data_IF_646840531203
#
_entry.id   IF_646840531203
#
_cell.length_a   1.000
_cell.length_b   1.000
_cell.length_c   1.000
_cell.angle_alpha   90.00
_cell.angle_beta   90.00
_cell.angle_gamma   90.00
#
_symmetry.space_group_name_H-M   'P 1'
#
loop_
_entity.id
_entity.type
_entity.pdbx_description
1 polymer ?
#
# COMPACT_ATOMS: atom_id res chain seq x y z
N UNK A 1 21.14 -31.44 29.63
CA UNK A 1 21.39 -29.74 30.15
C UNK A 1 21.39 -28.99 28.93
N UNK A 2 20.91 -27.57 28.88
CA UNK A 2 20.25 -27.16 27.28
C UNK A 2 21.85 -27.03 26.67
N UNK A 3 21.61 -26.85 25.30
CA UNK A 3 21.84 -26.06 24.29
C UNK A 3 20.59 -25.16 23.63
N UNK A 4 20.24 -24.40 24.06
CA UNK A 4 18.98 -23.58 23.82
C UNK A 4 19.40 -22.79 23.05
N UNK A 5 20.19 -22.93 21.73
CA UNK A 5 20.24 -21.34 21.18
C UNK A 5 20.34 -21.75 19.24
N UNK A 6 18.88 -22.58 19.12
CA UNK A 6 18.37 -21.60 17.90
C UNK A 6 18.24 -20.46 17.89
N UNK A 7 19.53 -20.25 16.57
CA UNK A 7 19.54 -18.92 16.58
C UNK A 7 17.70 -18.58 16.03
N UNK A 8 17.37 -17.46 16.29
CA UNK A 8 16.10 -16.54 16.28
C UNK A 8 16.70 -16.69 14.87
N UNK A 9 15.06 -17.10 14.20
CA UNK A 9 15.15 -16.66 12.65
C UNK A 9 14.95 -15.05 12.85
N UNK A 10 16.32 -14.66 12.56
CA UNK A 10 16.62 -13.12 12.41
C UNK A 10 15.28 -12.23 11.12
N UNK A 11 15.63 -13.16 10.38
CA UNK A 11 15.10 -12.89 8.89
C UNK A 11 13.29 -13.09 9.52
N UNK A 12 12.36 -13.20 10.03
CA UNK A 12 11.09 -13.66 10.70
C UNK A 12 10.70 -11.88 10.78
N UNK A 13 9.74 -11.70 9.51
CA UNK A 13 9.61 -10.17 10.16
C UNK A 13 8.07 -10.76 11.33
N UNK A 14 8.43 -9.64 12.37
CA UNK A 14 7.19 -9.41 13.20
C UNK A 14 5.93 -8.64 13.16
N UNK A 15 4.76 -8.90 13.77
CA UNK A 15 3.94 -8.05 13.21
C UNK A 15 4.13 -6.69 14.43
N UNK A 16 4.40 -5.47 14.17
CA UNK A 16 3.95 -4.44 14.88
C UNK A 16 2.22 -3.77 15.12
N UNK A 17 1.48 -3.82 13.80
CA UNK A 17 0.45 -3.22 13.80
C UNK A 17 -0.35 -3.43 12.69
N UNK A 18 -1.83 -4.13 12.49
CA UNK A 18 -2.64 -4.20 11.41
C UNK A 18 -4.07 -3.48 11.69
N UNK A 19 -4.63 -2.09 10.75
CA UNK A 19 -6.00 -1.76 10.55
C UNK A 19 -6.54 -2.41 9.17
N UNK A 20 -7.84 -2.46 9.49
CA UNK A 20 -8.32 -3.20 8.21
C UNK A 20 -9.90 -2.24 8.29
N UNK A 21 -10.22 -1.89 7.29
CA UNK A 21 -11.61 -0.96 7.28
C UNK A 21 -12.47 -1.67 6.53
N UNK A 22 -13.50 -1.05 6.22
CA UNK A 22 -14.34 -1.31 4.35
C UNK A 22 -13.78 0.01 3.67
N UNK A 23 -13.52 -0.29 2.21
CA UNK A 23 -13.14 0.66 1.25
C UNK A 23 -13.70 1.44 0.78
N UNK A 24 -15.35 1.26 1.50
CA UNK A 24 -16.11 2.93 1.23
C UNK A 24 -15.96 3.44 2.07
N UNK A 25 -15.55 3.40 3.21
CA UNK A 25 -15.50 4.31 5.00
C UNK A 25 -14.03 4.69 3.95
N UNK A 26 -12.95 4.13 4.09
CA UNK A 26 -11.52 4.68 3.25
C UNK A 26 -11.74 5.49 2.30
N UNK A 27 -12.75 5.30 0.83
CA UNK A 27 -12.65 6.00 -0.26
C UNK A 27 -13.66 7.31 0.05
N UNK A 28 -14.42 7.29 1.31
CA UNK A 28 -15.12 8.63 1.31
C UNK A 28 -14.35 9.51 1.69
N UNK A 29 -13.01 9.76 2.16
CA UNK A 29 -12.31 11.14 2.39
C UNK A 29 -11.28 10.94 2.27
N UNK A 30 -10.37 11.78 1.08
CA UNK A 30 -8.72 11.69 1.09
C UNK A 30 -7.71 11.57 2.15
N UNK A 31 -8.37 12.03 3.56
CA UNK A 31 -7.95 12.39 4.42
C UNK A 31 -7.55 11.31 4.76
N UNK A 32 -7.90 10.21 4.68
CA UNK A 32 -7.74 9.13 5.40
C UNK A 32 -6.16 8.66 4.94
N UNK A 33 -5.75 8.90 3.97
CA UNK A 33 -4.55 8.64 3.49
C UNK A 33 -3.19 9.16 4.00
N UNK A 34 -3.58 10.74 4.76
CA UNK A 34 -3.05 11.46 5.42
C UNK A 34 -2.94 10.74 7.25
N UNK A 35 -3.69 10.41 7.40
CA UNK A 35 -4.18 10.30 8.74
C UNK A 35 -3.59 8.28 9.11
N UNK A 36 -3.68 7.58 8.07
CA UNK A 36 -3.40 6.45 8.30
C UNK A 36 -1.75 6.77 8.08
N UNK A 37 -1.44 7.05 7.50
CA UNK A 37 0.41 7.88 6.92
C UNK A 37 1.17 7.69 8.44
N UNK A 38 0.73 8.87 8.71
CA UNK A 38 0.75 9.70 10.47
C UNK A 38 1.07 8.58 11.17
N UNK A 39 -0.35 7.89 11.67
CA UNK A 39 -0.43 7.05 12.49
C UNK A 39 1.07 5.44 12.03
N UNK A 40 1.00 5.29 10.95
CA UNK A 40 2.01 4.63 10.83
C UNK A 40 3.52 4.97 10.77
N UNK A 41 4.22 5.91 10.57
CA UNK A 41 5.26 6.99 10.55
C UNK A 41 5.73 6.98 11.85
N UNK A 42 4.72 7.80 12.98
CA UNK A 42 4.94 7.41 14.42
C UNK A 42 5.82 5.96 14.95
N UNK A 43 4.50 4.87 14.53
CA UNK A 43 4.97 3.76 15.34
C UNK A 43 6.51 3.16 14.91
N UNK A 44 6.75 3.77 13.20
CA UNK A 44 8.32 3.03 12.53
C UNK A 44 9.16 3.62 13.05
N UNK A 45 9.27 5.39 13.31
CA UNK A 45 9.92 5.90 14.05
C UNK A 45 10.15 5.37 15.21
N UNK A 46 9.58 4.68 16.33
CA UNK A 46 9.85 4.13 17.32
C UNK A 46 10.80 3.16 17.29
N UNK A 47 11.93 3.04 18.08
CA UNK A 47 13.42 2.53 18.16
C UNK A 47 13.83 2.48 17.12
N UNK A 48 14.22 2.85 16.13
CA UNK A 48 15.28 4.11 15.53
C UNK A 48 15.90 4.63 15.87
N UNK A 49 17.57 4.72 15.84
CA UNK A 49 18.08 5.95 16.02
C UNK A 49 17.88 7.54 16.02
N UNK A 50 17.43 7.44 15.19
CA UNK A 50 16.80 8.83 14.75
C UNK A 50 15.82 8.89 14.28
N UNK A 51 14.61 8.75 15.17
CA UNK A 51 13.31 8.46 15.20
C UNK A 51 12.67 9.58 14.21
N UNK A 52 12.82 11.05 14.18
CA UNK A 52 12.54 12.21 13.60
C UNK A 52 12.59 11.97 12.26
N UNK A 53 13.80 11.17 11.60
CA UNK A 53 14.39 11.67 10.60
C UNK A 53 13.43 10.11 9.46
N UNK A 54 13.31 9.28 10.22
CA UNK A 54 13.26 7.97 9.95
C UNK A 54 11.47 8.02 9.81
N UNK A 55 10.79 9.01 10.86
CA UNK A 55 8.98 9.05 10.94
C UNK A 55 9.33 9.69 9.61
N UNK A 56 9.63 10.82 8.97
CA UNK A 56 9.51 11.60 8.15
C UNK A 56 9.62 11.23 6.93
N UNK A 57 10.84 10.29 6.88
CA UNK A 57 11.31 9.55 5.56
C UNK A 57 9.95 8.87 5.38
N UNK A 58 9.43 7.65 5.93
CA UNK A 58 8.58 7.09 5.84
C UNK A 58 7.04 7.22 5.52
N UNK A 59 6.46 8.75 6.45
CA UNK A 59 5.33 9.37 5.88
C UNK A 59 5.12 9.88 4.32
N UNK A 60 6.48 10.56 3.65
CA UNK A 60 6.45 10.43 2.45
C UNK A 60 6.37 8.96 1.60
N UNK A 61 7.08 8.04 1.99
CA UNK A 61 7.01 6.67 1.02
C UNK A 61 5.50 5.80 1.75
N UNK A 62 5.02 5.44 3.13
CA UNK A 62 3.45 5.13 3.18
C UNK A 62 2.74 5.90 2.25
N UNK A 63 2.62 7.47 2.44
CA UNK A 63 1.58 8.17 1.48
C UNK A 63 1.18 7.77 0.23
N UNK A 64 2.59 7.86 -0.46
CA UNK A 64 2.62 7.51 -1.54
C UNK A 64 1.87 6.07 -2.11
N UNK A 65 1.91 5.08 -1.33
CA UNK A 65 1.66 3.94 -1.70
C UNK A 65 0.25 3.63 -0.89
N UNK A 66 -0.01 4.04 0.03
CA UNK A 66 -1.50 4.39 0.28
C UNK A 66 -2.45 5.13 -0.83
N UNK A 67 -1.89 6.22 -0.93
CA UNK A 67 -2.85 6.57 -1.95
C UNK A 67 -2.59 5.99 -3.28
N UNK A 68 -1.83 5.28 -3.60
CA UNK A 68 -1.62 4.17 -4.79
C UNK A 68 -2.80 3.38 -4.57
N UNK A 69 -2.81 2.87 -3.18
CA UNK A 69 -4.05 1.82 -2.65
C UNK A 69 -5.36 2.68 -2.90
N UNK A 70 -5.56 4.08 -2.62
CA UNK A 70 -6.74 5.06 -2.98
C UNK A 70 -7.79 4.57 -4.34
N UNK A 71 -6.20 5.09 -4.97
CA UNK A 71 -6.82 5.11 -6.39
C UNK A 71 -6.81 3.45 -7.54
N UNK A 72 -6.55 2.65 -6.86
CA UNK A 72 -6.34 1.79 -7.48
C UNK A 72 -7.81 0.84 -6.93
N UNK A 73 -8.22 1.26 -5.42
CA UNK A 73 -9.75 -0.20 -5.49
C UNK A 73 -10.81 0.68 -6.07
N UNK A 74 -11.89 -0.05 -5.52
CA UNK A 74 -13.25 0.54 -6.88
C UNK A 74 -14.47 0.48 -5.58
N UNK A 75 -14.07 0.46 -3.98
CA UNK A 75 -14.81 0.89 -3.25
C UNK A 75 -15.84 -0.49 -2.30
N UNK A 76 -15.53 -1.26 -3.18
CA UNK A 76 -16.00 -2.74 -2.72
C UNK A 76 -15.48 -3.31 -1.29
N UNK A 77 -15.41 -4.28 -0.82
CA UNK A 77 -14.76 -5.44 0.17
C UNK A 77 -14.39 -4.15 1.34
N UNK A 78 -12.79 -5.19 2.00
CA UNK A 78 -12.20 -4.41 3.02
C UNK A 78 -10.71 -3.85 2.62
N UNK A 79 -10.07 -3.32 2.89
CA UNK A 79 -8.65 -2.61 2.84
C UNK A 79 -8.09 -2.75 4.08
N UNK A 80 -6.41 -3.71 4.36
CA UNK A 80 -5.86 -3.75 5.08
C UNK A 80 -4.27 -3.30 4.63
N UNK A 81 -4.03 -2.78 6.19
CA UNK A 81 -2.81 -2.00 6.17
C UNK A 81 -2.14 -2.84 7.45
N UNK A 82 -0.84 -2.85 7.15
CA UNK A 82 -0.38 -3.57 8.27
C UNK A 82 1.09 -3.46 8.14
N UNK A 83 1.84 -3.13 9.82
CA UNK A 83 2.99 -2.51 9.39
C UNK A 83 4.18 -4.17 10.17
N UNK A 84 4.86 -4.86 9.75
CA UNK A 84 6.05 -5.73 10.45
C UNK A 84 7.31 -5.43 10.04
N UNK A 85 8.39 -5.85 11.28
CA UNK A 85 9.67 -5.74 11.28
C UNK A 85 10.55 -6.67 11.13
N UNK A 86 11.55 -6.91 10.93
CA UNK A 86 12.88 -7.31 11.09
C UNK A 86 14.23 -6.90 11.73
N UNK A 87 14.75 -7.76 11.98
CA UNK A 87 16.26 -7.06 12.03
C UNK A 87 16.79 -5.88 11.31
N UNK A 88 16.12 -6.38 9.40
CA UNK A 88 16.98 -5.51 8.19
C UNK A 88 15.47 -4.66 7.73
N UNK A 89 14.81 -4.60 7.87
CA UNK A 89 13.63 -3.72 7.27
C UNK A 89 12.10 -3.73 8.00
N UNK A 90 11.52 -2.59 8.07
CA UNK A 90 10.17 -2.63 8.00
C UNK A 90 9.50 -3.06 7.06
N UNK A 91 8.03 -3.64 6.94
CA UNK A 91 7.33 -3.83 5.64
C UNK A 91 6.46 -3.41 5.96
N UNK A 92 5.91 -2.75 4.99
CA UNK A 92 4.44 -2.11 4.77
C UNK A 92 3.56 -3.28 4.07
N UNK A 93 2.55 -3.71 4.12
CA UNK A 93 1.83 -4.42 3.70
C UNK A 93 0.16 -3.54 3.45
N UNK A 94 -0.51 -3.03 2.00
CA UNK A 94 -1.61 -3.04 2.02
C UNK A 94 -2.05 -4.06 0.83
N UNK A 95 -3.14 -4.54 1.40
CA UNK A 95 -4.11 -5.82 0.63
C UNK A 95 -5.48 -5.17 0.83
N UNK A 96 -5.98 -5.04 -0.48
CA UNK A 96 -7.52 -4.62 -1.16
C UNK A 96 -7.85 -5.97 -2.07
N UNK A 97 -9.48 -5.94 -2.66
CA UNK A 97 -9.75 -6.39 -3.48
C UNK A 97 -9.25 -5.98 -4.65
N UNK A 98 -9.25 -6.29 -5.63
CA UNK A 98 -8.92 -6.37 -7.07
C UNK A 98 -10.01 -5.63 -7.65
N UNK A 99 -9.81 -4.19 -8.26
CA UNK A 99 -10.49 -3.87 -8.74
C UNK A 99 -11.98 -4.37 -10.23
N UNK A 100 -12.73 -4.96 -9.66
CA UNK A 100 -13.66 -5.79 -10.89
C UNK A 100 -13.69 -4.78 -12.16
N UNK A 101 -12.51 -4.53 -13.01
CA UNK A 101 -12.80 -3.78 -14.27
C UNK A 101 -14.31 -3.75 -14.94
N UNK A 102 -15.29 -2.83 -14.63
CA UNK A 102 -16.33 -2.88 -15.23
C UNK A 102 -16.72 -4.16 -16.39
N UNK A 103 -17.21 -4.85 -15.86
CA UNK A 103 -17.75 -6.15 -16.18
C UNK A 103 -19.09 -6.26 -16.80
N UNK A 104 -19.73 -4.75 -16.85
CA UNK A 104 -20.98 -4.15 -17.35
C UNK A 104 -20.59 -3.20 -18.26
N UNK A 105 -19.92 -3.40 -19.03
CA UNK A 105 -19.81 -2.71 -20.52
C UNK A 105 -19.91 -3.38 -21.14
N UNK A 106 -20.25 -5.24 -21.04
CA UNK A 106 -20.53 -5.85 -22.35
C UNK A 106 -22.06 -6.65 -22.22
N UNK A 107 -22.66 -6.05 -21.43
CA UNK A 107 -24.60 -6.10 -21.67
C UNK A 107 -25.30 -5.03 -21.95
N UNK A 108 -24.83 -4.79 -23.35
CA UNK A 108 -26.28 -4.67 -24.24
C UNK A 108 -25.80 -3.69 -25.75
N UNK A 109 -26.88 -4.60 -26.69
CA UNK A 109 -26.91 -3.58 -27.86
C UNK A 109 -28.00 -3.02 -27.59
N UNK A 110 -28.29 -1.88 -28.49
CA UNK A 110 -28.93 -1.32 -29.61
C UNK A 110 -29.04 0.45 -29.42
N UNK A 111 -28.94 0.70 -30.40
CA UNK A 111 -28.96 2.66 -30.59
C UNK A 111 -29.66 3.58 -30.22
N UNK A 112 -29.25 4.99 -29.44
CA UNK A 112 -30.48 6.06 -29.72
C UNK A 112 -30.43 6.74 -28.48
N UNK A 113 -29.87 8.08 -28.56
CA UNK A 113 -30.07 9.48 -27.72
C UNK A 113 -29.38 9.79 -26.77
N UNK A 114 -28.40 10.72 -27.34
CA UNK A 114 -27.86 11.50 -26.31
C UNK A 114 -28.63 13.16 -25.58
N UNK A 115 -28.83 14.05 -24.77
CA UNK A 115 -27.56 14.19 -23.77
C UNK A 115 -27.58 14.26 -22.11
N UNK A 116 -26.49 15.11 -21.18
CA UNK A 116 -25.61 15.35 -21.46
C UNK A 116 -24.59 15.11 -19.46
N UNK A 117 -23.41 15.24 -19.87
CA UNK A 117 -22.76 15.73 -18.63
C UNK A 117 -22.81 14.91 -17.26
N UNK A 118 -21.29 14.66 -17.18
CA UNK A 118 -21.11 15.12 -15.51
C UNK A 118 -19.22 14.54 -16.06
N UNK A 119 -17.92 15.74 -15.65
CA UNK A 119 -16.69 15.45 -15.58
C UNK A 119 -16.43 14.72 -14.78
N UNK A 120 -16.66 13.38 -15.10
CA UNK A 120 -16.09 12.06 -14.16
C UNK A 120 -14.13 11.93 -14.56
N UNK A 121 -13.59 13.07 -13.05
CA UNK A 121 -12.19 12.70 -13.50
C UNK A 121 -12.04 11.22 -13.50
N UNK A 122 -11.25 11.15 -14.83
CA UNK A 122 -10.84 9.51 -14.66
C UNK A 122 -9.84 9.02 -13.86
N UNK A 123 -10.66 7.97 -13.78
CA UNK A 123 -10.04 6.50 -12.91
C UNK A 123 -8.98 6.38 -14.08
N UNK A 124 -7.42 6.92 -14.09
CA UNK A 124 -7.01 6.59 -15.37
C UNK A 124 -5.92 5.19 -14.45
N UNK A 125 -6.51 4.07 -14.95
CA UNK A 125 -6.32 2.99 -14.64
C UNK A 125 -4.62 3.14 -15.05
N UNK A 126 -4.32 2.63 -13.84
CA UNK A 126 -2.45 2.35 -14.07
C UNK A 126 -2.25 1.09 -15.04
N UNK A 127 -2.39 1.52 -16.50
CA UNK A 127 -2.04 0.67 -17.29
C UNK A 127 -0.83 -0.31 -16.67
N UNK A 128 -1.03 -1.61 -17.17
CA UNK A 128 0.20 -2.38 -16.33
C UNK A 128 1.55 -1.86 -16.80
N UNK A 129 1.64 -1.16 -17.57
CA UNK A 129 3.12 -0.43 -17.67
C UNK A 129 3.20 0.87 -17.03
N UNK A 130 2.15 1.33 -17.07
CA UNK A 130 2.15 2.81 -16.19
C UNK A 130 2.65 2.64 -15.08
N UNK A 131 2.23 1.93 -14.38
CA UNK A 131 2.18 1.09 -12.92
C UNK A 131 3.77 0.52 -12.81
N UNK A 132 4.08 0.00 -13.34
CA UNK A 132 5.49 -0.98 -13.75
C UNK A 132 6.79 0.42 -13.31
N UNK A 133 6.46 1.56 -14.26
CA UNK A 133 6.84 2.80 -14.26
C UNK A 133 7.18 3.32 -12.90
N UNK A 134 6.02 3.62 -12.30
CA UNK A 134 5.47 4.15 -10.90
C UNK A 134 6.04 3.32 -9.60
N UNK A 135 6.09 1.99 -9.97
CA UNK A 135 6.89 1.32 -9.05
C UNK A 135 7.93 1.37 -8.82
N UNK A 136 9.03 1.26 -9.99
CA UNK A 136 9.91 1.24 -10.29
C UNK A 136 11.10 2.54 -9.64
N UNK A 137 10.16 3.90 -9.83
CA UNK A 137 10.20 5.04 -9.61
C UNK A 137 10.66 5.42 -8.12
N UNK A 138 9.48 4.87 -7.67
CA UNK A 138 9.25 4.65 -6.00
C UNK A 138 10.28 3.47 -5.33
N UNK A 139 10.44 2.72 -5.75
CA UNK A 139 11.84 1.52 -5.25
C UNK A 139 12.69 2.52 -5.54
N UNK A 140 13.18 3.48 -6.93
CA UNK A 140 14.70 3.78 -6.55
C UNK A 140 14.97 4.91 -5.56
N UNK A 141 13.84 6.21 -5.32
CA UNK A 141 13.77 6.97 -4.74
C UNK A 141 13.71 6.77 -3.15
N UNK A 142 13.21 6.01 -2.34
CA UNK A 142 12.82 5.38 -1.14
C UNK A 142 13.64 4.56 -1.00
N UNK A 143 14.84 3.59 -1.94
CA UNK A 143 16.01 2.96 -1.51
C UNK A 143 15.14 1.73 -0.78
N UNK A 144 13.63 1.38 -1.45
CA UNK A 144 12.94 -0.09 -0.69
C UNK A 144 12.65 -0.43 -1.61
N UNK A 145 12.48 -2.28 -1.51
CA UNK A 145 12.41 -3.40 -1.93
C UNK A 145 10.00 -3.13 -2.28
N UNK A 146 10.04 -2.70 -3.09
CA UNK A 146 7.96 -2.26 -3.57
C UNK A 146 7.71 -3.24 -4.50
N UNK A 147 6.80 -4.52 -4.63
CA UNK A 147 6.13 -5.40 -5.03
C UNK A 147 4.70 -5.59 -4.96
N UNK A 148 3.91 -6.08 -6.26
CA UNK A 148 2.57 -5.90 -6.31
C UNK A 148 2.79 -7.47 -6.05
N UNK A 149 2.02 -8.13 -5.16
CA UNK A 149 1.35 -9.49 -5.01
C UNK A 149 -0.11 -10.17 -5.32
N UNK A 150 -0.29 -11.26 -6.30
CA UNK A 150 -1.57 -11.49 -6.10
C UNK A 150 -2.28 -12.58 -4.44
N UNK A 151 -3.21 -11.88 -3.92
CA UNK A 151 -3.37 -12.45 -3.03
C UNK A 151 -4.60 -13.08 -3.26
N UNK A 152 -4.78 -14.38 -3.43
CA UNK A 152 -5.63 -15.60 -3.69
C UNK A 152 -6.14 -15.05 -5.41
N UNK A 153 -7.29 -15.65 -5.36
CA UNK A 153 -7.81 -15.01 -7.13
C UNK A 153 -8.45 -13.75 -6.98
N UNK A 154 -8.69 -13.01 -6.48
CA UNK A 154 -9.26 -11.72 -6.19
C UNK A 154 -8.79 -10.60 -5.11
N UNK A 155 -7.55 -10.71 -4.61
CA UNK A 155 -6.77 -9.59 -3.70
C UNK A 155 -5.82 -9.22 -4.60
N UNK A 156 -5.58 -8.14 -4.04
CA UNK A 156 -4.03 -7.67 -4.29
C UNK A 156 -3.51 -7.07 -3.59
N UNK A 157 -2.23 -7.44 -3.05
CA UNK A 157 -1.30 -6.95 -1.91
C UNK A 157 0.28 -5.91 -2.30
N UNK A 158 -0.10 -4.76 -2.41
CA UNK A 158 1.18 -4.10 -1.88
C UNK A 158 1.90 -4.28 -0.47
N UNK A 159 3.57 -4.60 -1.20
CA UNK A 159 4.06 -5.16 -0.17
C UNK A 159 5.46 -4.12 -0.18
N UNK A 160 6.06 -3.33 0.49
CA UNK A 160 7.26 -2.35 0.26
C UNK A 160 7.85 -2.78 1.89
N UNK A 161 9.50 -2.91 1.47
CA UNK A 161 10.07 -3.25 2.54
C UNK A 161 11.46 -2.19 2.71
N UNK A 162 11.73 -1.60 3.51
CA UNK A 162 11.98 -0.30 3.48
C UNK A 162 13.58 -0.66 4.64
N UNK A 163 14.15 -0.25 4.49
CA UNK A 163 15.65 -0.34 5.42
C UNK A 163 15.47 -0.16 6.72
N UNK A 164 15.85 -0.81 7.66
CA UNK A 164 15.49 0.05 8.84
C UNK A 164 16.88 0.65 9.70
N UNK A 165 18.00 0.47 8.87
CA UNK A 165 19.14 1.83 9.13
C UNK A 165 19.13 2.69 7.94
N UNK A 166 19.10 3.94 7.87
CA UNK A 166 19.25 4.58 6.61
C UNK A 166 20.63 4.99 6.47
N UNK A 167 21.48 4.21 5.26
CA UNK A 167 22.11 5.20 4.37
C UNK A 167 22.12 5.88 3.58
N UNK A 168 21.50 7.15 4.24
CA UNK A 168 20.59 7.78 3.23
C UNK A 168 21.70 8.95 3.00
N UNK A 169 22.44 8.29 2.10
CA UNK A 169 23.72 9.17 1.17
C UNK A 169 22.97 10.49 0.47
#
# INVERSE_FOLDING_TARGET
MEEEASRFDDDAFSPMVSLEMNVAMFKSQWQFCDEITEYFSDILGQGHSDPARYSNFLSVAANELIELAFRATDGRGKISFSLHRNATFNRLKIAFPRAEELSRQRTKPRSGDTPPALDGGSGELVTKSHGTDLLDNLTTIFGAAIRIEEDGADGIEIVADFPSAEDFQ
#
